data_IF_988294575586
#
_entry.id   IF_988294575586
#
_cell.length_a   1.000
_cell.length_b   1.000
_cell.length_c   1.000
_cell.angle_alpha   90.00
_cell.angle_beta   90.00
_cell.angle_gamma   90.00
#
_symmetry.space_group_name_H-M   'P 1'
#
loop_
_entity.id
_entity.type
_entity.pdbx_description
1 polymer ?
#
# COMPACT_ATOMS: atom_id res chain seq x y z
N UNK A 1 26.44 -44.57 -12.41
CA UNK A 1 25.28 -43.58 -11.64
C UNK A 1 25.62 -42.55 -10.87
N UNK A 2 26.52 -41.60 -11.96
CA UNK A 2 26.53 -40.28 -11.37
C UNK A 2 25.86 -39.41 -12.07
N UNK A 3 24.58 -38.85 -11.01
CA UNK A 3 24.27 -37.34 -11.98
C UNK A 3 24.77 -36.14 -10.52
N UNK A 4 26.03 -35.78 -11.21
CA UNK A 4 26.56 -34.02 -10.96
C UNK A 4 25.22 -33.32 -11.16
N UNK A 5 24.60 -32.31 -10.32
CA UNK A 5 23.74 -31.29 -10.01
C UNK A 5 24.81 -30.20 -9.96
N UNK A 6 25.23 -29.77 -11.20
CA UNK A 6 25.41 -28.66 -11.39
C UNK A 6 24.78 -27.29 -10.91
N UNK A 7 25.65 -26.38 -9.84
CA UNK A 7 24.75 -25.43 -9.41
C UNK A 7 25.08 -24.01 -10.18
N UNK A 8 24.04 -24.13 -11.28
CA UNK A 8 24.07 -22.47 -12.18
C UNK A 8 23.27 -21.23 -11.26
N UNK A 9 23.99 -21.23 -10.63
CA UNK A 9 23.72 -19.22 -10.34
C UNK A 9 22.78 -19.07 -11.75
N UNK A 10 21.42 -18.61 -11.72
CA UNK A 10 21.19 -17.80 -12.30
C UNK A 10 19.96 -17.11 -11.43
N UNK A 11 20.76 -15.76 -10.80
CA UNK A 11 19.62 -14.82 -10.85
C UNK A 11 19.14 -14.05 -12.21
N UNK A 12 17.90 -14.38 -11.96
CA UNK A 12 16.66 -13.79 -12.90
C UNK A 12 16.35 -12.96 -12.36
N UNK A 13 16.93 -11.64 -12.65
CA UNK A 13 16.30 -10.72 -12.31
C UNK A 13 14.79 -10.14 -13.13
N UNK A 14 13.90 -10.48 -12.13
CA UNK A 14 12.32 -9.82 -12.13
C UNK A 14 12.95 -8.69 -11.42
N UNK A 15 13.05 -7.47 -12.24
CA UNK A 15 13.60 -6.11 -11.70
C UNK A 15 12.00 -5.89 -11.09
N UNK A 16 11.65 -6.24 -9.96
CA UNK A 16 10.43 -5.50 -8.73
C UNK A 16 11.98 -4.87 -8.35
N UNK A 17 11.73 -3.63 -8.23
CA UNK A 17 12.17 -2.45 -7.38
C UNK A 17 11.19 -3.18 -6.12
N UNK A 18 11.15 -3.67 -5.52
CA UNK A 18 10.77 -3.49 -4.13
C UNK A 18 11.55 -2.44 -3.70
N UNK A 19 11.08 -1.80 -2.66
CA UNK A 19 11.45 -0.76 -1.37
C UNK A 19 12.14 -1.46 -0.52
N UNK A 20 11.86 -2.82 -0.13
CA UNK A 20 12.23 -3.78 0.41
C UNK A 20 13.23 -4.66 0.01
N UNK A 21 14.52 -4.95 0.68
CA UNK A 21 15.34 -6.15 -0.14
C UNK A 21 14.62 -7.64 0.81
N UNK A 22 14.21 -8.24 0.22
CA UNK A 22 14.18 -9.59 0.74
C UNK A 22 15.25 -10.65 0.95
N UNK A 23 15.68 -11.12 1.68
CA UNK A 23 16.53 -12.28 1.93
C UNK A 23 16.51 -13.49 2.06
N UNK A 24 17.03 -14.85 1.06
CA UNK A 24 16.41 -16.16 1.73
C UNK A 24 17.58 -16.79 1.81
N UNK A 25 18.15 -17.01 3.18
CA UNK A 25 19.01 -17.58 3.51
C UNK A 25 19.07 -19.20 3.92
N UNK A 26 19.90 -20.15 3.17
CA UNK A 26 19.83 -21.48 3.10
C UNK A 26 21.04 -22.16 4.14
N UNK A 27 21.12 -21.90 5.49
CA UNK A 27 22.10 -23.03 6.19
C UNK A 27 21.36 -24.10 6.76
N UNK A 28 22.03 -25.05 6.89
CA UNK A 28 21.41 -26.37 7.16
C UNK A 28 21.37 -26.37 8.83
N UNK A 29 20.69 -26.61 9.14
CA UNK A 29 19.20 -27.28 8.92
C UNK A 29 18.01 -26.52 8.54
N UNK A 30 18.70 -24.92 8.77
CA UNK A 30 17.39 -23.86 8.80
C UNK A 30 17.51 -23.23 7.49
N UNK A 31 15.95 -23.08 7.29
CA UNK A 31 15.72 -21.58 5.55
C UNK A 31 14.79 -20.52 6.53
N UNK A 32 15.88 -19.65 6.47
CA UNK A 32 15.61 -18.12 6.58
C UNK A 32 15.04 -17.53 5.73
N UNK A 33 13.73 -17.18 5.84
CA UNK A 33 13.02 -15.83 4.61
C UNK A 33 13.15 -14.43 5.91
N UNK A 34 14.33 -13.68 5.39
CA UNK A 34 14.44 -12.46 5.98
C UNK A 34 13.76 -11.36 5.12
N UNK A 35 12.63 -10.24 6.08
CA UNK A 35 12.21 -8.95 5.23
C UNK A 35 13.08 -7.78 6.33
N UNK A 36 13.89 -7.27 5.90
CA UNK A 36 14.22 -6.10 6.75
C UNK A 36 12.83 -4.67 6.52
N UNK A 37 13.00 -4.03 7.18
CA UNK A 37 12.24 -2.73 7.22
C UNK A 37 11.34 -2.17 6.04
N UNK A 38 10.09 -2.87 6.06
CA UNK A 38 9.05 -1.61 5.55
C UNK A 38 8.84 -0.81 6.36
N UNK A 39 8.92 0.21 6.84
CA UNK A 39 8.32 1.36 7.72
C UNK A 39 6.60 1.46 7.61
N UNK A 40 6.09 0.72 6.83
CA UNK A 40 5.07 0.50 6.35
C UNK A 40 3.93 0.13 7.57
N UNK A 41 3.34 0.54 7.76
CA UNK A 41 1.71 -0.11 8.01
C UNK A 41 0.97 -0.60 7.44
N UNK A 42 0.48 -1.75 7.07
CA UNK A 42 -0.22 -2.98 6.08
C UNK A 42 -0.08 -4.26 6.18
N UNK A 43 -0.67 -4.54 5.03
CA UNK A 43 -1.19 -6.34 4.99
C UNK A 43 0.76 -6.43 4.08
N UNK A 44 1.28 -8.12 4.44
CA UNK A 44 2.06 -8.50 3.11
C UNK A 44 1.78 -10.06 3.56
N UNK A 45 1.71 -10.43 2.45
CA UNK A 45 1.40 -12.20 1.78
C UNK A 45 2.99 -12.55 1.56
N UNK A 46 3.23 -13.74 2.28
CA UNK A 46 4.91 -14.39 1.84
C UNK A 46 4.23 -15.74 1.59
N UNK A 47 4.92 -16.06 0.58
CA UNK A 47 4.52 -17.22 0.01
C UNK A 47 5.50 -18.06 -0.55
N UNK A 48 5.73 -19.06 0.14
CA UNK A 48 6.85 -20.37 -0.19
C UNK A 48 6.20 -21.27 -0.92
N UNK A 49 7.18 -22.11 -1.50
CA UNK A 49 6.88 -22.83 -2.58
C UNK A 49 7.89 -24.21 -2.62
N UNK A 50 7.73 -25.06 -2.00
CA UNK A 50 8.51 -26.44 -2.49
C UNK A 50 8.21 -27.66 -3.10
N UNK A 51 9.11 -28.57 -3.41
CA UNK A 51 9.06 -29.95 -4.40
C UNK A 51 9.10 -31.08 -3.42
N UNK A 52 7.68 -32.02 -3.34
CA UNK A 52 7.73 -32.89 -2.99
C UNK A 52 8.22 -34.41 -4.06
N UNK A 53 9.03 -34.97 -3.63
CA UNK A 53 8.67 -36.11 -4.74
C UNK A 53 7.72 -37.58 -4.28
N UNK A 54 7.17 -37.95 -5.48
CA UNK A 54 6.72 -38.83 -5.58
C UNK A 54 7.08 -39.82 -4.23
N UNK A 55 6.16 -40.36 -3.82
CA UNK A 55 6.36 -41.81 -3.18
C UNK A 55 6.52 -41.65 -1.98
N UNK A 56 7.08 -40.12 -0.99
CA UNK A 56 7.34 -39.63 0.06
C UNK A 56 6.64 -39.87 1.30
N UNK A 57 6.16 -40.36 2.32
CA UNK A 57 5.44 -40.28 3.41
C UNK A 57 5.13 -39.23 4.17
N UNK A 58 3.90 -38.83 3.53
CA UNK A 58 3.66 -37.45 3.97
C UNK A 58 2.69 -37.49 5.49
N UNK A 59 2.53 -38.08 6.16
CA UNK A 59 1.48 -37.99 6.70
C UNK A 59 2.36 -38.05 8.44
N UNK A 60 3.81 -37.62 8.70
CA UNK A 60 4.32 -37.07 9.21
C UNK A 60 4.97 -36.17 8.91
N UNK A 61 5.20 -35.18 8.07
CA UNK A 61 5.49 -33.92 7.91
C UNK A 61 5.06 -33.53 8.70
N UNK A 62 6.42 -32.40 9.25
CA UNK A 62 6.38 -31.17 10.33
C UNK A 62 6.82 -30.62 9.72
N UNK A 63 6.31 -29.16 9.82
CA UNK A 63 7.25 -28.39 9.59
C UNK A 63 7.60 -27.51 10.52
N UNK A 64 8.40 -26.60 11.19
CA UNK A 64 8.49 -25.80 12.52
C UNK A 64 8.71 -24.96 12.10
N UNK A 65 8.09 -23.26 12.05
CA UNK A 65 8.70 -22.06 11.77
C UNK A 65 8.93 -21.87 13.17
N UNK A 66 10.29 -20.98 13.47
CA UNK A 66 9.89 -19.67 14.51
C UNK A 66 10.12 -18.76 13.73
N UNK A 67 9.27 -17.27 14.32
CA UNK A 67 8.97 -16.74 13.86
C UNK A 67 9.46 -15.41 14.29
N UNK A 68 9.95 -14.23 13.87
CA UNK A 68 9.94 -13.07 14.15
C UNK A 68 8.85 -12.10 13.54
N UNK A 69 8.67 -11.60 14.34
CA UNK A 69 7.51 -10.34 13.43
C UNK A 69 7.33 -9.31 14.28
N UNK A 70 6.94 -8.26 13.38
CA UNK A 70 6.60 -6.44 14.06
C UNK A 70 5.08 -6.84 13.93
N UNK A 71 4.59 -6.88 15.28
CA UNK A 71 3.23 -7.04 15.05
C UNK A 71 2.11 -8.24 14.55
N UNK A 72 1.87 -8.33 13.86
CA UNK A 72 0.51 -9.70 13.63
C UNK A 72 1.00 -10.56 12.39
N UNK A 73 0.77 -11.85 12.53
CA UNK A 73 0.52 -13.02 11.77
C UNK A 73 -0.79 -13.12 11.92
N UNK A 74 -1.39 -13.01 11.18
CA UNK A 74 -3.03 -12.92 10.69
C UNK A 74 -3.59 -13.91 10.03
N UNK A 75 -2.76 -15.04 9.51
CA UNK A 75 -2.90 -16.60 8.29
C UNK A 75 -1.91 -17.49 8.09
N UNK A 76 -1.90 -18.28 8.27
CA UNK A 76 -1.00 -18.78 7.68
C UNK A 76 -1.65 -20.44 7.49
N UNK A 77 -1.48 -20.68 5.98
CA UNK A 77 -2.03 -21.92 5.59
C UNK A 77 -0.54 -22.75 4.47
N UNK A 78 -1.39 -23.90 4.11
CA UNK A 78 -0.47 -24.84 3.41
C UNK A 78 -1.76 -25.32 2.43
N UNK A 79 -0.97 -24.92 1.04
CA UNK A 79 -1.69 -25.30 0.02
C UNK A 79 -3.33 -24.89 -0.03
N UNK A 80 -3.35 -23.99 0.18
CA UNK A 80 -4.93 -22.71 0.63
C UNK A 80 -5.55 -23.37 1.99
N UNK A 81 -5.33 -24.50 2.49
CA UNK A 81 -5.69 -24.97 3.65
C UNK A 81 -5.33 -24.03 4.75
N UNK A 82 -6.23 -23.87 5.49
CA UNK A 82 -5.88 -22.92 6.79
C UNK A 82 -4.89 -23.37 7.84
N UNK A 83 -4.23 -23.34 8.35
CA UNK A 83 -3.50 -24.43 9.69
C UNK A 83 -4.01 -23.67 11.16
N UNK A 84 -4.92 -22.70 10.91
CA UNK A 84 -5.60 -21.68 12.12
C UNK A 84 -4.43 -21.05 13.32
N UNK A 85 -3.13 -20.87 12.79
CA UNK A 85 -2.09 -20.33 13.43
C UNK A 85 -2.30 -18.55 13.14
N UNK A 86 -2.71 -17.92 14.14
CA UNK A 86 -2.20 -16.82 14.56
C UNK A 86 -1.20 -16.53 15.55
N UNK A 87 -0.66 -15.36 15.47
CA UNK A 87 0.52 -14.56 16.36
C UNK A 87 0.07 -13.60 16.54
N UNK A 88 1.03 -12.33 17.96
CA UNK A 88 0.83 -10.95 18.12
C UNK A 88 2.30 -10.83 18.70
N UNK A 89 3.01 -9.31 18.50
CA UNK A 89 3.70 -9.03 19.56
C UNK A 89 5.02 -8.39 18.79
N UNK A 90 5.51 -7.81 19.65
CA UNK A 90 7.19 -6.85 19.37
C UNK A 90 8.22 -7.64 19.59
N UNK A 91 9.24 -7.78 18.58
CA UNK A 91 10.57 -8.22 19.01
C UNK A 91 10.77 -9.30 19.81
N UNK A 92 10.52 -10.06 19.53
CA UNK A 92 10.46 -11.90 20.53
C UNK A 92 10.39 -12.74 19.93
N UNK A 93 11.45 -13.74 19.72
CA UNK A 93 11.85 -15.29 19.30
C UNK A 93 9.88 -15.90 19.34
N UNK A 94 9.01 -15.73 18.50
CA UNK A 94 7.67 -16.85 19.26
C UNK A 94 8.20 -18.18 19.16
N UNK A 95 7.63 -19.20 19.79
CA UNK A 95 7.16 -21.01 20.12
C UNK A 95 7.05 -21.05 18.69
N UNK A 96 8.26 -22.19 18.09
CA UNK A 96 7.85 -22.75 17.11
C UNK A 96 5.94 -23.44 17.03
N UNK A 97 6.45 -22.94 15.83
CA UNK A 97 4.57 -23.82 15.17
C UNK A 97 4.41 -24.90 14.35
N UNK A 98 4.09 -25.73 14.41
CA UNK A 98 3.95 -26.67 13.61
C UNK A 98 2.77 -26.56 12.23
N UNK A 99 3.17 -26.78 11.25
CA UNK A 99 2.22 -26.61 10.40
C UNK A 99 1.97 -28.12 10.19
N UNK A 100 0.84 -28.55 10.19
CA UNK A 100 0.43 -30.18 8.95
C UNK A 100 0.17 -29.65 7.77
N UNK A 101 -0.37 -31.11 7.61
CA UNK A 101 -0.76 -30.94 6.20
C UNK A 101 -1.98 -30.23 5.34
N UNK A 102 -2.82 -30.18 4.70
CA UNK A 102 -2.01 -31.72 3.41
C UNK A 102 -0.63 -31.61 3.08
N UNK A 103 0.65 -31.94 3.02
CA UNK A 103 0.94 -31.42 1.61
C UNK A 103 1.05 -33.01 0.76
N UNK A 104 1.46 -32.66 -0.18
CA UNK A 104 1.26 -33.77 -1.73
C UNK A 104 2.27 -33.89 -2.74
N UNK A 105 2.36 -34.81 -3.56
CA UNK A 105 3.60 -35.10 -4.05
C UNK A 105 3.17 -34.07 -5.12
N UNK A 106 4.49 -33.24 -5.44
CA UNK A 106 4.87 -32.32 -6.14
C UNK A 106 5.04 -30.75 -5.52
N UNK A 107 4.26 -29.46 -6.26
CA UNK A 107 4.45 -28.26 -5.55
C UNK A 107 3.73 -28.10 -4.74
N UNK A 108 4.09 -27.66 -3.71
CA UNK A 108 3.19 -27.31 -2.19
C UNK A 108 4.07 -26.03 -2.23
N UNK A 109 2.56 -25.32 -1.75
CA UNK A 109 2.93 -23.87 -1.11
C UNK A 109 2.71 -23.63 0.40
N UNK A 110 2.82 -22.45 0.91
CA UNK A 110 3.31 -22.09 2.24
C UNK A 110 2.59 -20.55 1.65
N UNK A 111 1.25 -20.48 2.70
CA UNK A 111 1.41 -18.22 2.64
C UNK A 111 1.05 -18.02 3.89
N UNK A 112 1.55 -17.17 4.17
CA UNK A 112 1.89 -16.45 5.78
C UNK A 112 1.39 -15.05 4.96
N UNK A 113 0.48 -14.40 5.94
CA UNK A 113 -0.02 -13.11 5.93
C UNK A 113 0.07 -12.37 7.50
N UNK A 114 0.82 -11.51 7.25
CA UNK A 114 1.38 -10.65 8.14
C UNK A 114 1.11 -9.31 8.48
N UNK A 115 0.40 -8.67 9.44
CA UNK A 115 0.45 -6.75 9.56
C UNK A 115 1.08 -6.49 10.42
N UNK A 116 1.48 -5.26 9.62
CA UNK A 116 2.95 -4.36 10.30
C UNK A 116 1.25 -3.01 10.72
N UNK A 117 1.34 -2.84 12.18
CA UNK A 117 0.99 -1.68 12.49
C UNK A 117 1.37 -0.57 13.02
N UNK A 118 2.56 -0.66 13.02
CA UNK A 118 4.19 0.40 13.05
C UNK A 118 5.16 0.24 13.50
N UNK A 119 6.50 0.67 12.83
CA UNK A 119 7.92 0.31 13.43
C UNK A 119 8.46 -0.47 11.96
N UNK A 120 9.89 -0.85 12.80
CA UNK A 120 10.77 -1.51 12.15
C UNK A 120 10.28 -3.15 11.86
N UNK A 121 9.11 -3.57 10.20
CA UNK A 121 9.08 -5.04 10.23
C UNK A 121 10.50 -5.76 9.85
N UNK A 122 10.27 -6.97 11.10
CA UNK A 122 10.67 -8.29 10.35
C UNK A 122 10.05 -9.40 9.92
N UNK A 123 9.81 -10.17 8.92
CA UNK A 123 9.11 -11.99 9.31
C UNK A 123 10.72 -12.82 9.18
N UNK A 124 10.72 -13.02 9.80
CA UNK A 124 11.73 -14.32 9.95
C UNK A 124 11.06 -15.65 9.88
N UNK A 125 11.54 -16.69 9.09
CA UNK A 125 10.79 -18.12 9.20
C UNK A 125 11.59 -19.11 8.86
N UNK A 126 12.27 -19.62 10.11
CA UNK A 126 13.29 -21.32 9.85
C UNK A 126 12.09 -22.29 9.35
N UNK A 127 12.30 -23.10 8.54
CA UNK A 127 11.59 -24.10 8.43
C UNK A 127 12.96 -25.72 8.66
N UNK A 128 12.41 -26.15 9.26
CA UNK A 128 12.76 -27.46 9.84
C UNK A 128 11.90 -28.48 9.36
N UNK A 129 12.70 -29.73 8.93
CA UNK A 129 12.34 -30.93 8.51
C UNK A 129 12.55 -32.10 9.11
N UNK A 130 11.05 -32.45 9.64
CA UNK A 130 11.61 -33.98 10.88
C UNK A 130 11.49 -35.55 9.64
N UNK A 131 12.60 -35.16 8.97
CA UNK A 131 12.81 -37.05 8.30
C UNK A 131 13.90 -36.76 7.25
N UNK A 132 14.93 -35.91 7.22
CA UNK A 132 16.47 -35.93 6.84
C UNK A 132 16.40 -35.53 5.31
N UNK A 133 15.03 -35.49 4.65
CA UNK A 133 15.20 -35.52 3.17
C UNK A 133 15.23 -33.63 2.55
N UNK A 134 16.04 -33.27 2.24
CA UNK A 134 16.05 -31.79 1.71
C UNK A 134 15.56 -31.35 0.56
N UNK A 135 14.43 -30.36 0.88
CA UNK A 135 13.83 -29.90 -0.61
C UNK A 135 13.93 -28.33 -0.97
N UNK A 136 14.35 -28.33 -1.64
CA UNK A 136 14.91 -26.74 -2.32
C UNK A 136 13.29 -26.05 -2.05
N UNK A 137 13.44 -25.07 -1.35
CA UNK A 137 12.09 -24.12 -1.54
C UNK A 137 12.21 -22.40 -1.64
N UNK A 138 11.33 -22.40 -2.47
CA UNK A 138 11.67 -20.84 -3.34
C UNK A 138 10.11 -19.84 -2.70
N UNK A 139 10.82 -18.55 -2.33
CA UNK A 139 9.88 -17.92 -1.49
C UNK A 139 9.77 -16.28 -2.49
N UNK A 140 8.57 -16.17 -2.99
CA UNK A 140 7.74 -14.91 -3.36
C UNK A 140 7.28 -14.13 -2.16
N UNK A 141 7.55 -12.86 -2.23
CA UNK A 141 6.37 -11.61 -1.13
C UNK A 141 5.68 -10.58 -1.78
N UNK A 142 4.42 -11.43 -1.81
CA UNK A 142 3.96 -10.33 -2.79
C UNK A 142 3.13 -9.22 -1.55
N UNK A 143 3.71 -8.07 -1.72
CA UNK A 143 3.53 -6.72 -0.42
C UNK A 143 1.99 -6.35 -1.84
N UNK A 144 1.01 -6.34 -0.58
CA UNK A 144 -0.22 -5.05 -1.37
C UNK A 144 0.15 -4.17 -1.76
N UNK A 145 -0.55 -3.95 -2.93
CA UNK A 145 0.30 -2.91 -3.92
C UNK A 145 0.00 -1.37 -2.78
N UNK A 146 0.71 -0.44 -3.05
CA UNK A 146 1.01 0.83 -2.49
C UNK A 146 -0.28 1.70 -2.74
N UNK A 147 -1.13 2.09 -1.37
CA UNK A 147 -2.50 2.76 -2.02
C UNK A 147 -3.73 1.94 -2.66
N UNK A 148 -3.37 0.54 -1.67
CA UNK A 148 -4.52 -0.09 -2.10
C UNK A 148 -5.53 -0.55 -0.61
N UNK A 149 -6.23 -0.92 -0.36
CA UNK A 149 -7.08 -1.31 0.46
C UNK A 149 -6.94 -1.74 1.76
N UNK A 150 -5.66 -2.69 1.62
CA UNK A 150 -5.11 -3.28 2.03
C UNK A 150 -3.32 -2.85 2.63
N UNK A 151 -3.04 -1.70 1.30
CA UNK A 151 -1.93 -1.01 2.21
C UNK A 151 -1.97 0.40 1.53
N UNK A 152 -3.11 1.38 2.56
CA UNK A 152 -3.62 2.48 2.37
C UNK A 152 -2.25 3.55 2.47
N UNK A 153 -1.96 4.74 2.10
CA UNK A 153 -1.28 5.74 1.96
C UNK A 153 -1.22 6.45 3.16
N UNK A 154 -0.49 6.38 4.05
CA UNK A 154 -0.07 6.78 5.41
C UNK A 154 -0.14 8.21 5.35
N UNK A 155 0.67 8.97 4.71
CA UNK A 155 0.84 10.20 4.53
C UNK A 155 1.12 10.64 2.95
N UNK A 156 0.35 11.83 2.42
CA UNK A 156 0.19 12.39 0.95
C UNK A 156 1.53 12.05 0.18
N UNK A 157 2.74 12.45 0.63
CA UNK A 157 3.90 12.21 0.08
C UNK A 157 3.93 11.21 -0.80
N UNK A 158 3.39 9.87 -0.33
CA UNK A 158 3.49 8.87 -0.87
C UNK A 158 2.67 8.38 -2.26
N UNK A 159 1.64 9.40 -2.36
CA UNK A 159 1.51 9.40 -3.94
C UNK A 159 2.29 10.18 -4.82
N UNK A 160 3.10 10.27 -4.74
CA UNK A 160 4.23 11.46 -5.41
C UNK A 160 4.46 10.71 -6.72
N UNK A 161 5.05 9.46 -6.68
CA UNK A 161 5.87 8.63 -7.80
C UNK A 161 4.33 7.52 -8.64
N UNK A 162 3.42 7.49 -7.57
CA UNK A 162 1.79 6.62 -8.31
C UNK A 162 1.28 7.41 -9.64
N UNK A 163 0.82 6.72 -10.40
CA UNK A 163 0.31 7.05 -11.70
C UNK A 163 -1.03 7.30 -11.25
N UNK A 164 -1.43 8.70 -11.86
CA UNK A 164 -3.21 8.94 -11.62
C UNK A 164 -4.48 7.88 -11.49
N UNK A 165 -4.80 8.14 -10.40
CA UNK A 165 -6.18 7.50 -10.06
C UNK A 165 -6.88 7.52 -8.60
N UNK A 166 -7.08 6.94 -8.46
CA UNK A 166 -8.34 6.66 -7.34
C UNK A 166 -7.47 5.60 -5.89
N UNK A 167 -6.92 5.95 -4.85
CA UNK A 167 -6.47 5.55 -3.83
C UNK A 167 -7.00 5.46 -2.41
N UNK A 168 -6.23 4.45 -1.71
CA UNK A 168 -6.58 4.87 -0.41
C UNK A 168 -5.33 4.86 0.59
N UNK A 169 -6.12 5.98 1.78
CA UNK A 169 -5.24 6.48 2.13
C UNK A 169 -6.31 6.36 3.55
N UNK A 170 -4.88 6.09 4.65
CA UNK A 170 -5.44 5.90 6.37
C UNK A 170 -4.06 6.78 6.94
N UNK A 171 -5.00 8.65 6.98
CA UNK A 171 -3.98 9.12 7.67
C UNK A 171 -4.32 9.70 9.22
N UNK A 172 -3.49 9.86 9.88
CA UNK A 172 -3.67 10.03 11.31
C UNK A 172 -4.92 10.87 11.80
N UNK A 173 -5.72 10.12 12.60
CA UNK A 173 -6.83 11.10 13.07
C UNK A 173 -8.04 11.14 12.23
N UNK A 174 -8.02 9.84 11.19
CA UNK A 174 -9.33 10.39 10.40
C UNK A 174 -9.67 8.62 9.68
N UNK A 175 -10.90 8.14 9.33
CA UNK A 175 -11.12 6.96 9.32
C UNK A 175 -10.56 7.20 7.78
N UNK A 176 -10.21 5.52 7.46
CA UNK A 176 -9.70 5.50 6.05
C UNK A 176 -10.77 5.79 4.77
N UNK A 177 -10.00 6.35 3.87
CA UNK A 177 -11.11 6.94 2.57
C UNK A 177 -10.40 6.72 1.27
N UNK A 178 -11.31 7.10 0.18
CA UNK A 178 -10.72 7.15 -0.81
C UNK A 178 -10.59 8.47 -1.66
N UNK A 179 -8.93 8.88 -2.41
CA UNK A 179 -9.34 9.67 -3.00
C UNK A 179 -8.47 9.99 -4.20
N UNK A 180 -8.49 10.96 -5.06
CA UNK A 180 -7.69 10.92 -6.39
C UNK A 180 -6.54 11.69 -6.48
N UNK A 181 -5.49 10.69 -7.02
CA UNK A 181 -4.38 11.37 -7.35
C UNK A 181 -4.11 11.34 -8.62
N UNK A 182 -3.16 12.81 -8.80
CA UNK A 182 -2.52 13.40 -10.26
C UNK A 182 -1.29 13.31 -10.17
N UNK A 183 -0.75 12.32 -11.29
CA UNK A 183 1.11 12.69 -11.60
C UNK A 183 1.13 13.47 -12.63
N UNK A 184 0.57 14.78 -12.83
CA UNK A 184 0.94 15.47 -13.94
C UNK A 184 1.39 16.52 -12.77
N UNK A 185 2.29 17.20 -13.71
CA UNK A 185 3.43 18.71 -13.06
C UNK A 185 3.65 18.29 -11.78
N UNK A 186 5.10 17.17 -11.98
CA UNK A 186 5.51 16.53 -10.71
C UNK A 186 4.94 15.34 -9.87
N UNK A 187 3.89 15.52 -9.95
CA UNK A 187 2.81 14.45 -9.50
C UNK A 187 2.75 14.88 -7.84
N UNK A 188 2.12 14.02 -6.90
CA UNK A 188 1.22 13.89 -5.59
C UNK A 188 0.26 14.68 -5.11
N UNK A 189 -0.54 15.00 -6.50
CA UNK A 189 -1.57 16.22 -5.87
C UNK A 189 -2.87 14.69 -5.90
N UNK A 190 -3.46 15.24 -4.78
CA UNK A 190 -4.67 15.34 -4.51
C UNK A 190 -5.85 15.56 -4.53
N UNK A 191 -6.71 15.50 -5.02
CA UNK A 191 -7.95 16.30 -5.20
C UNK A 191 -8.69 16.31 -3.58
N UNK A 192 -8.79 17.68 -3.19
CA UNK A 192 -9.79 18.12 -2.36
C UNK A 192 -10.91 18.90 -2.30
N UNK A 193 -11.09 19.25 -3.24
CA UNK A 193 -12.31 20.33 -4.21
C UNK A 193 -12.20 19.52 -5.40
N UNK A 194 -13.75 19.76 -5.77
CA UNK A 194 -14.30 19.43 -7.09
C UNK A 194 -15.79 20.12 -7.46
N UNK A 195 -16.39 21.07 -8.14
CA UNK A 195 -17.10 22.17 -8.09
C UNK A 195 -17.70 21.92 -9.87
N UNK A 196 -18.02 21.10 -10.59
CA UNK A 196 -18.61 20.64 -11.92
C UNK A 196 -19.68 21.32 -11.46
N UNK A 197 -20.50 22.85 -11.71
CA UNK A 197 -21.93 23.19 -11.95
C UNK A 197 -22.67 23.71 -13.11
N UNK A 198 -23.70 23.23 -13.36
CA UNK A 198 -24.69 24.18 -13.99
C UNK A 198 -24.02 26.07 -14.30
N UNK A 199 -23.94 26.37 -15.33
CA UNK A 199 -24.43 27.97 -14.83
C UNK A 199 -25.13 28.45 -14.98
N UNK A 200 -24.85 29.64 -14.56
CA UNK A 200 -26.55 30.37 -13.69
C UNK A 200 -26.58 29.87 -12.96
N UNK A 201 -26.21 28.86 -11.86
CA UNK A 201 -27.04 28.13 -10.54
C UNK A 201 -25.90 28.91 -9.40
N UNK A 202 -26.49 28.17 -7.93
CA UNK A 202 -25.70 28.24 -6.97
C UNK A 202 -25.91 27.31 -5.87
N UNK A 203 -25.50 25.61 -6.59
CA UNK A 203 -26.03 24.60 -5.50
C UNK A 203 -25.10 24.72 -3.85
N UNK A 204 -25.46 24.21 -3.43
CA UNK A 204 -25.06 24.07 -1.89
C UNK A 204 -23.76 23.52 -1.56
N UNK A 205 -22.80 23.60 -1.10
CA UNK A 205 -21.36 23.19 -0.61
C UNK A 205 -21.58 22.56 0.15
N UNK A 206 -20.83 21.21 -0.36
CA UNK A 206 -20.53 20.15 0.73
C UNK A 206 -19.49 20.02 1.22
N UNK A 207 -19.50 20.14 2.48
CA UNK A 207 -18.34 19.79 3.38
C UNK A 207 -17.98 18.22 3.30
N UNK A 208 -16.56 17.84 3.34
CA UNK A 208 -16.60 16.73 3.47
C UNK A 208 -15.75 16.56 4.74
N UNK A 209 -16.47 15.44 5.75
CA UNK A 209 -15.20 15.04 7.11
C UNK A 209 -14.64 14.15 7.20
N UNK A 210 -15.25 13.17 6.46
CA UNK A 210 -14.47 11.27 6.20
C UNK A 210 -14.42 10.83 4.61
N UNK A 211 -14.18 12.04 3.68
CA UNK A 211 -14.11 11.47 2.34
C UNK A 211 -14.08 12.91 1.33
N UNK A 212 -13.07 12.48 0.50
CA UNK A 212 -12.63 13.25 -0.73
C UNK A 212 -13.38 13.47 -1.92
N UNK A 213 -13.70 14.59 -2.62
CA UNK A 213 -14.41 14.53 -4.35
C UNK A 213 -13.73 13.35 -4.74
N UNK A 214 -14.56 12.54 -5.80
CA UNK A 214 -13.76 11.87 -7.01
C UNK A 214 -14.24 12.31 -8.32
N UNK A 215 -13.31 12.74 -8.66
CA UNK A 215 -13.69 13.46 -10.02
C UNK A 215 -14.83 12.09 -11.32
N UNK A 216 -15.39 13.05 -12.35
CA UNK A 216 -15.81 11.84 -13.16
C UNK A 216 -15.77 12.74 -14.51
N UNK A 217 -16.03 12.48 -15.50
CA UNK A 217 -15.80 12.48 -16.67
C UNK A 217 -17.35 13.55 -17.05
N UNK A 218 -17.90 14.19 -16.13
CA UNK A 218 -18.42 15.23 -16.33
C UNK A 218 -18.20 16.91 -17.32
N UNK A 219 -19.09 16.77 -18.24
CA UNK A 219 -18.63 18.17 -19.41
C UNK A 219 -18.67 19.13 -18.59
N UNK A 220 -18.45 20.43 -18.49
CA UNK A 220 -18.86 21.55 -18.33
C UNK A 220 -19.80 22.01 -18.48
N UNK A 221 -20.43 22.74 -17.60
CA UNK A 221 -21.94 22.83 -17.54
C UNK A 221 -22.84 21.77 -17.24
N UNK A 222 -22.28 20.81 -16.20
CA UNK A 222 -23.02 19.40 -15.81
C UNK A 222 -23.24 20.04 -14.88
N UNK A 223 -24.36 19.67 -13.82
CA UNK A 223 -24.13 19.68 -11.94
C UNK A 223 -24.06 18.16 -11.42
N UNK A 224 -23.07 18.31 -10.91
CA UNK A 224 -22.64 17.35 -9.98
C UNK A 224 -23.02 17.29 -8.73
N UNK A 225 -23.49 18.68 -8.46
CA UNK A 225 -24.14 18.72 -7.09
C UNK A 225 -25.03 17.79 -6.48
N UNK A 226 -24.37 17.50 -5.06
CA UNK A 226 -24.96 15.98 -4.29
C UNK A 226 -24.04 15.01 -4.48
N UNK A 227 -23.39 14.74 -5.50
CA UNK A 227 -22.88 13.93 -5.83
C UNK A 227 -21.78 13.36 -5.31
N UNK A 228 -20.85 12.10 -4.98
CA UNK A 228 -19.97 11.76 -4.75
C UNK A 228 -18.65 12.51 -5.18
N UNK A 229 -18.85 13.84 -6.32
CA UNK A 229 -17.99 14.10 -7.04
C UNK A 229 -17.64 15.56 -6.44
N UNK A 230 -18.88 15.76 -5.77
CA UNK A 230 -18.82 17.54 -5.40
C UNK A 230 -18.69 18.16 -3.78
N UNK A 231 -18.04 18.83 -4.02
CA UNK A 231 -17.60 19.10 -2.10
C UNK A 231 -16.04 19.84 -2.23
N UNK A 232 -15.52 20.24 -0.69
CA UNK A 232 -14.40 19.73 -0.48
C UNK A 232 -14.25 19.20 0.99
N UNK A 233 -12.75 19.18 0.95
CA UNK A 233 -12.44 18.76 2.28
C UNK A 233 -13.16 19.97 3.55
N UNK A 234 -12.87 19.25 4.64
CA UNK A 234 -13.22 20.66 5.55
C UNK A 234 -11.94 20.61 6.10
N UNK A 235 -11.73 21.49 7.19
CA UNK A 235 -10.44 22.12 7.75
C UNK A 235 -9.88 21.12 8.23
N UNK A 236 -11.15 20.12 9.30
CA UNK A 236 -10.27 18.89 9.69
C UNK A 236 -9.43 17.87 8.92
N UNK A 237 -10.10 17.40 7.83
CA UNK A 237 -9.57 16.59 6.53
C UNK A 237 -8.68 17.41 6.03
N UNK A 238 -8.54 18.55 5.70
CA UNK A 238 -7.55 19.25 4.80
C UNK A 238 -5.90 19.58 5.99
N UNK A 239 -6.46 19.58 6.93
CA UNK A 239 -5.12 19.51 7.95
C UNK A 239 -4.35 17.80 8.32
N UNK A 240 -5.01 16.84 8.22
CA UNK A 240 -4.51 15.88 8.45
C UNK A 240 -3.89 15.11 7.23
N UNK A 241 -3.92 15.78 5.80
CA UNK A 241 -3.06 16.08 4.38
C UNK A 241 -2.32 16.28 4.60
N UNK A 242 -1.88 17.54 5.51
CA UNK A 242 -0.31 18.06 5.84
C UNK A 242 0.85 18.56 4.72
N UNK A 243 -0.43 19.36 3.85
CA UNK A 243 0.21 19.75 2.17
C UNK A 243 0.84 20.71 2.67
N UNK A 244 2.25 20.63 1.85
CA UNK A 244 3.20 21.72 1.59
C UNK A 244 3.08 22.95 0.61
N UNK A 245 1.76 21.75 -0.55
CA UNK A 245 1.31 23.22 -1.56
C UNK A 245 -0.08 22.65 -2.06
N UNK A 246 -0.79 24.41 -2.75
CA UNK A 246 -2.24 23.49 -3.05
C UNK A 246 -1.99 23.73 -4.86
N UNK A 247 -2.44 23.18 -5.51
CA UNK A 247 -2.86 23.42 -7.03
C UNK A 247 -4.43 23.92 -7.25
N UNK A 248 -4.64 25.07 -8.08
CA UNK A 248 -5.75 25.69 -8.60
C UNK A 248 -5.92 25.23 -9.86
N UNK A 249 -6.95 24.54 -10.53
CA UNK A 249 -7.25 24.21 -11.89
C UNK A 249 -8.88 24.60 -12.14
N UNK A 250 -9.03 25.75 -13.11
CA UNK A 250 -10.42 25.96 -13.61
C UNK A 250 -10.65 26.17 -14.61
N UNK A 251 -11.87 25.68 -15.04
CA UNK A 251 -11.91 26.30 -16.54
C UNK A 251 -13.77 25.96 -16.30
N UNK A 252 -14.14 27.35 -17.76
CA UNK A 252 -15.18 27.22 -18.01
C UNK A 252 -15.74 27.29 -18.91
N UNK A 253 -17.51 27.35 -19.74
CA UNK A 253 -17.46 27.06 -21.04
C UNK A 253 -17.62 28.37 -21.67
N UNK A 254 -17.79 29.68 -20.70
CA UNK A 254 -17.69 30.67 -21.27
C UNK A 254 -16.28 31.28 -22.19
N UNK A 255 -15.75 30.84 -21.91
CA UNK A 255 -14.09 31.01 -22.51
C UNK A 255 -13.01 29.49 -22.65
N UNK A 256 -12.00 30.10 -23.14
CA UNK A 256 -11.13 29.61 -23.52
C UNK A 256 -9.75 29.49 -22.35
N UNK A 257 -10.19 30.16 -21.50
CA UNK A 257 -8.99 30.30 -20.02
C UNK A 257 -9.42 29.98 -19.31
N UNK A 258 -7.78 29.04 -18.89
CA UNK A 258 -7.75 28.02 -17.89
C UNK A 258 -6.95 28.53 -16.54
N UNK A 259 -7.45 28.48 -15.34
CA UNK A 259 -6.93 28.76 -14.50
C UNK A 259 -6.14 27.61 -13.85
N UNK A 260 -4.74 27.44 -14.17
CA UNK A 260 -3.72 26.67 -13.10
C UNK A 260 -2.44 27.14 -13.16
N UNK A 261 -2.13 26.96 -11.43
CA UNK A 261 -1.18 27.57 -11.18
C UNK A 261 -1.00 26.27 -9.40
N UNK A 262 0.31 26.25 -9.15
CA UNK A 262 0.26 26.19 -7.54
C UNK A 262 1.09 27.08 -6.94
N UNK A 263 0.47 26.89 -5.14
CA UNK A 263 1.15 28.00 -4.53
C UNK A 263 0.89 27.47 -3.18
N UNK A 264 1.93 28.52 -2.31
CA UNK A 264 2.14 28.04 -0.60
C UNK A 264 1.42 28.98 0.31
N UNK A 265 0.61 29.90 -0.67
CA UNK A 265 -0.86 30.49 0.06
C UNK A 265 -1.53 30.35 0.19
N UNK A 266 -2.25 30.35 1.45
CA UNK A 266 -3.69 29.63 2.16
C UNK A 266 -3.55 28.51 2.75
N UNK A 267 -2.45 27.83 3.00
CA UNK A 267 -2.46 26.63 3.54
C UNK A 267 -2.91 26.65 4.89
N UNK A 268 -2.37 27.80 5.56
CA UNK A 268 -3.25 27.85 7.18
C UNK A 268 -4.51 28.47 7.20
N UNK A 269 -5.23 28.51 6.07
CA UNK A 269 -6.46 29.32 6.22
C UNK A 269 -7.13 28.13 5.88
N UNK A 270 -6.88 26.98 4.63
CA UNK A 270 -7.45 25.35 4.99
C UNK A 270 -7.46 24.56 5.60
N UNK A 271 -6.37 24.60 6.83
CA UNK A 271 -6.47 23.69 7.86
C UNK A 271 -7.07 24.32 9.36
N UNK A 272 -7.47 26.02 9.51
CA UNK A 272 -7.87 26.05 10.31
C UNK A 272 -8.95 27.08 9.87
N UNK A 273 -9.41 27.25 8.67
CA UNK A 273 -10.70 27.80 8.58
C UNK A 273 -10.57 29.19 9.06
N UNK A 274 -9.70 30.15 9.27
CA UNK A 274 -9.62 31.49 10.09
C UNK A 274 -8.63 32.06 9.21
N UNK A 275 -9.15 33.58 9.50
CA UNK A 275 -8.43 34.56 8.66
C UNK A 275 -9.02 33.93 7.05
N UNK A 276 -8.10 34.76 6.43
CA UNK A 276 -8.50 34.72 4.76
C UNK A 276 -7.17 34.68 4.31
N UNK A 277 -7.18 33.59 2.85
CA UNK A 277 -6.11 33.94 1.97
C UNK A 277 -5.47 35.45 1.81
N UNK A 278 -4.41 35.60 1.20
CA UNK A 278 -3.65 36.96 1.13
C UNK A 278 -3.50 37.05 -0.24
N UNK A 279 -4.77 37.22 -0.64
CA UNK A 279 -4.77 37.44 -2.24
C UNK A 279 -3.85 38.53 -2.75
N UNK A 280 -2.89 39.62 -2.09
CA UNK A 280 -1.62 40.10 -2.66
C UNK A 280 -0.70 39.37 -2.59
N UNK A 281 -0.08 38.55 -1.70
CA UNK A 281 0.72 37.82 -1.74
C UNK A 281 0.53 36.06 -3.10
N UNK A 282 -0.49 35.67 -3.04
CA UNK A 282 -1.00 34.95 -4.46
C UNK A 282 -0.58 35.39 -5.82
N UNK A 283 -0.98 36.87 -5.77
CA UNK A 283 -0.56 37.59 -6.89
C UNK A 283 1.54 37.39 -6.74
N UNK A 284 1.79 37.57 -6.13
CA UNK A 284 3.23 37.67 -6.51
C UNK A 284 4.03 36.18 -6.16
N UNK A 285 3.45 35.25 -5.26
CA UNK A 285 4.02 34.28 -4.81
C UNK A 285 3.42 32.55 -5.27
N UNK A 286 3.13 32.57 -6.55
CA UNK A 286 2.74 31.39 -7.56
C UNK A 286 3.49 30.79 -8.82
N UNK A 287 3.34 29.99 -8.85
CA UNK A 287 3.92 29.30 -9.74
C UNK A 287 3.00 28.75 -11.13
N UNK A 288 3.05 29.25 -12.13
CA UNK A 288 2.17 28.91 -13.04
C UNK A 288 2.32 27.50 -13.85
N UNK A 289 1.09 26.56 -14.03
CA UNK A 289 1.37 25.03 -14.54
C UNK A 289 1.16 24.98 -15.80
N UNK A 290 1.92 24.20 -16.31
CA UNK A 290 1.89 23.43 -17.79
C UNK A 290 0.20 22.92 -18.06
N UNK A 291 -0.67 23.69 -19.35
CA UNK A 291 -2.05 22.85 -18.96
C UNK A 291 -2.67 23.98 -19.11
#
# INVERSE_FOLDING_TARGET
>A
PMWDVTYNGSTNPATVVPNCATYAWNNIPAQLIWTPNCNNTGTATFTASFELPEGTGHESLSLSAQTWIDDYIDSVAVNGVSQGITDSGFNGTRPVKTLAGPFVPGTNTITIVTRNTGGPGALSIDFEWNGGVQVPVSADVNLAAPGSQANPFVDISQAQDVPSGVYWFDLEGVDPFQAEVDNSNGGGWVLVLNYVHEGGTNPSLDVRTDSLPISTDAALGADESGTNAWGHAGNDLFAALDADEVRFYAETSAHDRVIHFRTFEGISYFETGSGSMDLNGLKSNFTALEG
#
